data_IF_312593018364
#
_entry.id   IF_312593018364
#
_cell.length_a   1.000
_cell.length_b   1.000
_cell.length_c   1.000
_cell.angle_alpha   90.00
_cell.angle_beta   90.00
_cell.angle_gamma   90.00
#
_symmetry.space_group_name_H-M   'P 1'
#
loop_
_entity.id
_entity.type
_entity.pdbx_description
1 polymer ?
#
# COMPACT_ATOMS: atom_id res chain seq x y z
N UNK A 1 -63.89 26.63 22.70
CA UNK A 1 -62.94 26.75 21.72
C UNK A 1 -61.96 25.83 22.13
N UNK A 2 -61.77 24.41 21.45
CA UNK A 2 -60.89 23.11 21.93
C UNK A 2 -59.58 23.29 20.83
N UNK A 3 -58.32 23.62 21.31
CA UNK A 3 -57.33 23.89 20.82
C UNK A 3 -56.82 22.18 20.58
N UNK A 4 -55.96 21.93 19.52
CA UNK A 4 -55.80 20.96 18.78
C UNK A 4 -54.40 20.89 19.32
N UNK A 5 -54.22 20.12 20.58
CA UNK A 5 -52.94 20.04 20.76
C UNK A 5 -52.13 18.57 20.60
N UNK A 6 -52.59 17.87 19.25
CA UNK A 6 -52.27 16.54 18.81
C UNK A 6 -51.09 16.19 17.69
N UNK A 7 -50.79 17.40 17.18
CA UNK A 7 -49.70 17.77 15.48
C UNK A 7 -48.40 17.62 16.20
N UNK A 8 -48.17 18.97 17.41
CA UNK A 8 -46.84 18.73 17.36
C UNK A 8 -45.99 17.40 18.86
N UNK A 9 -46.89 16.61 19.37
CA UNK A 9 -46.48 15.49 19.66
C UNK A 9 -45.82 14.23 18.46
N UNK A 10 -46.49 14.03 17.56
CA UNK A 10 -46.36 13.80 16.04
C UNK A 10 -44.89 13.91 15.81
N UNK A 11 -44.57 15.10 14.85
CA UNK A 11 -43.60 15.93 14.63
C UNK A 11 -42.09 15.46 15.86
N UNK A 12 -42.52 15.83 17.03
CA UNK A 12 -41.45 15.49 17.35
C UNK A 12 -40.92 14.12 18.17
N UNK A 13 -41.88 13.09 17.92
CA UNK A 13 -41.78 11.76 18.11
C UNK A 13 -40.91 11.02 16.89
N UNK A 14 -41.41 11.63 15.37
CA UNK A 14 -40.51 11.61 14.14
C UNK A 14 -39.41 12.10 14.41
N UNK A 15 -38.84 13.33 14.51
CA UNK A 15 -37.23 13.67 14.84
C UNK A 15 -36.65 13.15 15.56
N UNK A 16 -37.25 12.52 16.53
CA UNK A 16 -36.32 11.50 17.67
C UNK A 16 -36.34 10.25 16.96
N UNK A 17 -37.07 10.04 16.31
CA UNK A 17 -36.69 8.11 15.64
C UNK A 17 -36.11 8.54 14.32
N UNK A 18 -35.79 9.96 13.79
CA UNK A 18 -35.13 10.39 12.76
C UNK A 18 -33.69 10.39 13.19
N UNK A 19 -33.19 10.78 14.20
CA UNK A 19 -31.96 10.84 14.79
C UNK A 19 -31.50 9.71 15.54
N UNK A 20 -32.46 9.20 16.19
CA UNK A 20 -31.74 7.47 16.69
C UNK A 20 -31.56 6.72 15.73
N UNK A 21 -32.30 6.75 14.49
CA UNK A 21 -32.22 6.03 13.63
C UNK A 21 -30.61 6.49 12.77
N UNK A 22 -30.40 7.62 12.74
CA UNK A 22 -29.01 8.43 12.17
C UNK A 22 -27.74 8.10 12.98
N UNK A 23 -28.24 8.27 14.31
CA UNK A 23 -27.36 7.51 15.34
C UNK A 23 -26.73 5.83 15.78
N UNK A 24 -27.83 5.40 15.49
CA UNK A 24 -27.84 3.89 15.10
C UNK A 24 -26.83 3.27 13.62
N UNK A 25 -26.97 4.32 12.58
CA UNK A 25 -26.82 3.85 11.30
C UNK A 25 -25.17 4.45 11.62
N UNK A 26 -24.49 5.55 11.80
CA UNK A 26 -23.69 6.29 12.53
C UNK A 26 -22.53 4.55 13.53
N UNK A 27 -23.28 4.69 14.19
CA UNK A 27 -22.96 3.68 15.53
C UNK A 27 -22.39 2.30 14.77
N UNK A 28 -23.07 1.83 13.66
CA UNK A 28 -23.24 0.62 12.58
C UNK A 28 -22.29 0.90 11.89
N UNK A 29 -21.84 1.93 11.17
CA UNK A 29 -20.63 2.58 10.53
C UNK A 29 -19.07 2.44 10.86
N UNK A 30 -19.26 3.13 11.91
CA UNK A 30 -18.07 2.79 12.73
C UNK A 30 -17.87 1.92 13.75
N UNK A 31 -18.88 1.00 13.76
CA UNK A 31 -18.73 0.07 14.47
C UNK A 31 -18.41 -1.46 13.33
N UNK A 32 -18.87 -1.31 12.08
CA UNK A 32 -18.22 -2.17 11.06
C UNK A 32 -17.14 -1.61 10.92
N UNK A 33 -16.85 -0.32 10.75
CA UNK A 33 -14.97 -0.21 10.75
C UNK A 33 -13.90 -0.10 11.96
N UNK A 34 -14.78 -0.42 13.03
CA UNK A 34 -13.90 -0.71 14.27
C UNK A 34 -13.87 -2.13 14.27
N UNK A 35 -14.83 -3.48 13.67
CA UNK A 35 -14.61 -4.75 13.62
C UNK A 35 -13.90 -5.28 12.52
N UNK A 36 -13.95 -4.55 10.75
CA UNK A 36 -12.90 -4.53 10.63
C UNK A 36 -11.85 -4.32 10.88
N UNK A 37 -11.35 -3.15 11.71
CA UNK A 37 -9.91 -3.10 12.46
C UNK A 37 -9.49 -4.09 13.53
N UNK A 38 -10.22 -5.39 13.88
CA UNK A 38 -9.74 -6.00 14.31
C UNK A 38 -8.80 -7.26 13.61
N UNK A 39 -7.77 -6.51 13.21
CA UNK A 39 -6.54 -7.30 12.29
C UNK A 39 -5.85 -7.68 13.30
N UNK A 40 -5.50 -8.82 13.19
CA UNK A 40 -4.61 -10.19 13.92
C UNK A 40 -3.62 -8.85 14.85
N UNK A 41 -2.96 -9.44 15.68
CA UNK A 41 -2.33 -9.01 17.09
C UNK A 41 -0.90 -8.75 16.82
N UNK A 42 -0.60 -8.34 15.92
CA UNK A 42 0.48 -8.40 15.61
C UNK A 42 1.50 -7.00 15.15
N UNK A 43 2.31 -6.47 15.61
CA UNK A 43 3.30 -5.47 15.58
C UNK A 43 4.11 -5.25 14.38
N UNK A 44 4.26 -6.24 13.18
CA UNK A 44 4.85 -6.53 12.56
C UNK A 44 4.54 -6.56 10.75
N UNK A 45 5.35 -5.71 10.53
CA UNK A 45 5.14 -5.30 9.13
C UNK A 45 5.10 -6.51 8.30
N UNK A 46 4.18 -6.66 7.18
CA UNK A 46 4.01 -7.66 6.09
C UNK A 46 5.76 -7.44 4.83
N UNK A 47 6.10 -8.83 4.95
CA UNK A 47 7.01 -9.00 4.47
C UNK A 47 7.09 -9.85 3.37
N UNK A 48 5.87 -11.12 3.25
CA UNK A 48 5.52 -11.90 2.59
C UNK A 48 4.16 -12.60 2.93
N UNK A 49 3.58 -12.95 2.10
CA UNK A 49 2.61 -14.15 2.53
C UNK A 49 2.64 -15.84 2.55
N UNK A 50 1.71 -16.37 3.63
CA UNK A 50 1.87 -17.50 3.49
C UNK A 50 1.00 -18.15 2.65
N UNK A 51 1.62 -18.95 1.17
CA UNK A 51 0.44 -19.03 0.26
C UNK A 51 0.75 -20.04 -0.55
N UNK A 52 0.16 -21.03 -1.11
CA UNK A 52 0.42 -22.06 -1.90
C UNK A 52 0.18 -21.76 -3.60
N UNK A 53 -0.66 -20.66 -3.50
CA UNK A 53 -1.09 -20.47 -4.70
C UNK A 53 0.78 -19.32 -5.66
N UNK A 54 1.17 -20.05 -6.83
CA UNK A 54 1.68 -19.04 -7.57
C UNK A 54 1.52 -17.45 -7.91
N UNK A 55 1.93 -16.75 -6.50
CA UNK A 55 1.32 -15.06 -7.08
C UNK A 55 2.61 -14.59 -6.23
N UNK A 56 3.18 -13.57 -6.78
CA UNK A 56 4.04 -12.65 -6.26
C UNK A 56 4.03 -10.90 -6.75
N UNK A 57 4.32 -10.55 -5.80
CA UNK A 57 4.18 -8.84 -6.14
C UNK A 57 5.35 -8.33 -6.50
N UNK A 58 5.54 -7.70 -7.42
CA UNK A 58 6.63 -6.84 -7.46
C UNK A 58 6.38 -4.94 -7.70
N UNK A 59 7.47 -4.36 -6.86
CA UNK A 59 6.91 -3.31 -5.55
C UNK A 59 8.43 -2.15 -6.21
N UNK A 60 7.65 -0.99 -6.39
CA UNK A 60 8.94 -0.14 -6.87
C UNK A 60 9.01 1.16 -5.78
N UNK A 61 10.14 1.45 -5.04
CA UNK A 61 10.10 2.30 -4.53
C UNK A 61 10.52 3.65 -5.55
N UNK A 62 9.61 4.89 -5.66
CA UNK A 62 10.10 5.78 -6.23
C UNK A 62 10.47 7.08 -5.08
N UNK A 63 11.68 7.09 -5.01
CA UNK A 63 11.97 8.69 -4.04
C UNK A 63 12.66 9.82 -4.83
N UNK A 64 13.34 9.31 -5.68
CA UNK A 64 13.99 10.45 -6.22
C UNK A 64 14.39 10.01 -8.05
N UNK A 65 14.09 11.17 -9.33
CA UNK A 65 14.52 11.11 -10.09
C UNK A 65 13.01 10.50 -10.72
N UNK A 66 12.89 10.71 -12.16
CA UNK A 66 11.95 9.86 -13.14
C UNK A 66 11.92 9.42 -14.21
N UNK A 67 13.34 9.39 -14.67
CA UNK A 67 13.92 8.87 -15.90
C UNK A 67 13.13 7.31 -16.80
N UNK A 68 13.18 6.38 -15.52
CA UNK A 68 12.75 4.80 -15.92
C UNK A 68 11.18 4.45 -15.84
N UNK A 69 10.54 5.40 -15.30
CA UNK A 69 9.41 5.14 -14.58
C UNK A 69 8.36 4.67 -16.27
N UNK A 70 8.48 5.44 -17.49
CA UNK A 70 8.35 5.51 -18.88
C UNK A 70 8.91 3.65 -19.03
N UNK A 71 10.41 3.62 -19.28
CA UNK A 71 10.53 1.99 -19.24
C UNK A 71 10.09 1.21 -18.35
N UNK A 72 9.80 1.32 -17.40
CA UNK A 72 9.78 0.68 -16.20
C UNK A 72 7.75 0.25 -16.91
N UNK A 73 6.87 1.25 -17.19
CA UNK A 73 5.68 1.16 -17.25
C UNK A 73 5.32 0.11 -19.05
N UNK A 74 6.42 0.68 -20.03
CA UNK A 74 6.35 -0.13 -20.77
C UNK A 74 6.87 -1.70 -21.23
N UNK A 75 7.65 -2.34 -19.98
CA UNK A 75 8.01 -3.28 -19.57
C UNK A 75 6.59 -3.89 -19.22
N UNK A 76 5.89 -3.47 -17.73
CA UNK A 76 5.08 -4.04 -17.58
C UNK A 76 3.60 -4.41 -18.13
N UNK A 77 3.68 -3.38 -19.34
CA UNK A 77 2.71 -3.41 -20.20
C UNK A 77 2.47 -4.14 -21.02
N UNK A 78 3.96 -4.67 -21.50
CA UNK A 78 4.74 -5.72 -22.21
C UNK A 78 4.19 -7.11 -22.20
N UNK A 79 4.34 -7.41 -20.66
CA UNK A 79 3.89 -8.36 -20.06
C UNK A 79 2.46 -8.55 -19.39
N UNK A 80 1.76 -7.21 -19.41
CA UNK A 80 0.50 -7.56 -18.94
C UNK A 80 0.30 -7.27 -17.57
N UNK A 81 1.64 -7.33 -16.78
CA UNK A 81 1.81 -7.06 -15.35
C UNK A 81 1.24 -5.79 -14.30
N UNK A 82 0.39 -5.81 -13.45
CA UNK A 82 0.36 -4.57 -12.90
C UNK A 82 1.36 -5.07 -11.61
N UNK A 83 1.35 -3.54 -11.06
CA UNK A 83 2.53 -3.42 -9.96
C UNK A 83 2.28 -2.61 -8.70
N UNK A 84 3.07 -2.57 -7.62
CA UNK A 84 2.65 -1.29 -6.81
C UNK A 84 3.79 -0.41 -6.36
N UNK A 85 3.48 0.97 -7.05
CA UNK A 85 4.53 1.83 -6.67
C UNK A 85 4.53 2.83 -5.24
N UNK A 86 5.42 2.82 -4.62
CA UNK A 86 5.87 3.19 -3.33
C UNK A 86 6.10 4.71 -3.04
N UNK A 87 5.41 6.04 -3.55
CA UNK A 87 5.41 6.94 -3.79
C UNK A 87 5.70 8.00 -2.21
N UNK A 88 7.08 8.80 -3.30
CA UNK A 88 7.68 9.45 -1.47
C UNK A 88 6.74 11.12 -1.96
N UNK A 89 6.14 11.82 -1.52
CA UNK A 89 5.10 12.99 -1.44
C UNK A 89 5.69 14.23 -1.99
N UNK A 90 7.59 14.43 -1.72
CA UNK A 90 8.06 15.24 -2.81
C UNK A 90 7.97 14.55 -3.58
N UNK A 91 8.10 13.86 -4.46
CA UNK A 91 8.52 12.71 -5.64
C UNK A 91 7.00 13.68 -6.45
N UNK A 92 6.03 13.39 -5.61
CA UNK A 92 4.64 13.35 -5.92
C UNK A 92 4.55 14.68 -6.34
N UNK A 93 5.13 16.44 -5.66
CA UNK A 93 4.61 17.22 -5.79
C UNK A 93 5.49 17.40 -7.47
N UNK A 94 6.57 16.74 -7.52
CA UNK A 94 7.22 17.40 -8.61
C UNK A 94 7.17 16.37 -10.12
N UNK A 95 6.40 15.47 -9.79
CA UNK A 95 5.70 14.28 -10.78
C UNK A 95 4.06 13.56 -10.94
N UNK A 96 3.15 15.18 -10.38
CA UNK A 96 2.10 14.67 -10.87
C UNK A 96 1.48 13.98 -11.78
N UNK A 97 1.89 13.99 -13.27
CA UNK A 97 1.37 13.51 -14.54
C UNK A 97 1.34 12.06 -14.48
N UNK A 98 2.92 12.11 -14.28
CA UNK A 98 3.54 10.90 -13.76
C UNK A 98 2.77 9.80 -13.05
N UNK A 99 2.50 10.48 -12.39
CA UNK A 99 1.81 9.46 -10.27
C UNK A 99 0.24 9.29 -11.26
N UNK A 100 -0.37 10.22 -11.85
CA UNK A 100 -2.04 9.99 -12.88
C UNK A 100 -1.03 9.03 -14.15
N UNK A 101 -0.67 8.79 -14.63
CA UNK A 101 0.53 7.99 -15.27
C UNK A 101 -0.08 6.17 -15.26
N UNK A 102 0.74 6.13 -13.85
CA UNK A 102 1.07 4.70 -12.99
C UNK A 102 -0.36 4.52 -12.69
N UNK A 103 -1.53 5.19 -12.40
CA UNK A 103 -2.27 5.26 -11.99
C UNK A 103 -3.22 4.95 -13.37
N UNK A 104 -3.72 5.91 -14.16
CA UNK A 104 -4.00 5.06 -15.48
C UNK A 104 -3.78 4.14 -16.46
N UNK A 105 -2.96 3.45 -15.83
CA UNK A 105 -2.28 2.26 -17.02
C UNK A 105 -2.67 0.76 -15.71
N UNK A 106 -3.47 1.15 -14.81
CA UNK A 106 -3.86 0.33 -13.34
C UNK A 106 -2.61 -0.42 -12.55
N UNK A 107 -1.70 -0.09 -12.16
CA UNK A 107 -0.63 0.09 -11.33
C UNK A 107 -1.35 0.38 -9.95
N UNK A 108 -1.36 -0.06 -9.10
CA UNK A 108 -1.49 0.23 -7.37
C UNK A 108 -0.47 1.28 -6.98
N UNK A 109 -1.23 2.12 -6.11
CA UNK A 109 0.07 3.37 -5.46
C UNK A 109 -0.24 3.35 -4.20
N UNK A 110 0.93 3.15 -3.45
CA UNK A 110 1.58 2.89 -1.83
C UNK A 110 2.21 4.11 -1.68
N UNK A 111 1.96 4.79 -0.31
CA UNK A 111 2.79 5.96 0.26
C UNK A 111 4.13 5.06 0.94
N UNK A 112 5.61 5.80 0.59
CA UNK A 112 6.39 5.60 1.14
C UNK A 112 6.81 7.14 1.62
N UNK A 113 6.22 7.61 3.14
CA UNK A 113 6.31 8.92 3.10
C UNK A 113 6.47 10.41 2.67
N UNK A 114 6.72 11.48 3.43
CA UNK A 114 6.27 12.62 2.53
C UNK A 114 8.01 13.42 2.34
N UNK A 115 8.38 12.80 2.79
CA UNK A 115 9.90 13.35 2.88
C UNK A 115 11.28 12.19 2.73
N UNK A 116 10.36 10.80 2.83
CA UNK A 116 11.32 9.82 2.75
C UNK A 116 12.38 10.12 4.03
N UNK A 117 11.87 10.32 5.27
CA UNK A 117 12.57 10.43 6.43
C UNK A 117 12.38 9.14 7.21
N UNK A 118 13.14 8.72 7.98
CA UNK A 118 13.23 7.68 9.00
C UNK A 118 12.58 7.76 10.30
N UNK A 119 11.45 7.05 10.51
CA UNK A 119 10.55 7.22 11.43
C UNK A 119 10.26 6.76 12.40
N UNK A 120 11.83 6.34 12.68
CA UNK A 120 11.77 5.64 14.19
C UNK A 120 12.76 6.85 14.67
N UNK A 121 13.08 8.10 13.91
CA UNK A 121 13.53 9.02 14.93
C UNK A 121 13.20 10.54 14.94
N UNK A 122 11.87 10.18 14.72
CA UNK A 122 10.40 11.11 14.29
C UNK A 122 9.88 11.05 15.50
N UNK A 123 9.39 12.18 15.88
CA UNK A 123 8.33 12.22 16.83
C UNK A 123 6.94 11.67 16.27
N UNK A 124 5.90 10.96 16.72
CA UNK A 124 4.38 10.92 16.65
C UNK A 124 3.92 11.88 15.80
N UNK A 125 3.69 13.11 16.76
CA UNK A 125 3.06 13.99 15.51
C UNK A 125 3.69 13.58 14.00
N UNK A 126 5.45 13.97 13.75
CA UNK A 126 5.72 14.55 12.70
C UNK A 126 5.59 12.80 11.38
N UNK A 127 5.81 11.87 12.29
CA UNK A 127 5.16 10.57 11.62
C UNK A 127 3.68 10.35 11.04
N UNK A 128 2.57 10.46 11.55
CA UNK A 128 1.43 11.22 11.14
C UNK A 128 1.30 12.25 10.26
N UNK A 129 2.02 13.24 10.40
CA UNK A 129 2.00 14.49 9.52
C UNK A 129 2.76 13.65 7.80
N UNK A 130 4.36 12.55 8.07
CA UNK A 130 4.69 12.28 7.00
C UNK A 130 3.73 11.49 6.01
N UNK A 131 3.03 10.73 6.70
CA UNK A 131 2.03 9.90 6.20
C UNK A 131 0.83 10.42 5.79
N UNK A 132 0.00 11.42 6.37
CA UNK A 132 -0.79 11.92 5.67
C UNK A 132 -0.51 12.94 4.24
N UNK A 133 0.16 13.41 4.86
CA UNK A 133 0.75 14.38 3.62
C UNK A 133 0.80 13.87 2.45
N UNK A 134 1.91 12.93 2.55
CA UNK A 134 1.89 12.21 0.97
C UNK A 134 0.33 11.28 0.31
N UNK A 135 -0.62 10.59 1.75
CA UNK A 135 -1.88 10.36 1.22
C UNK A 135 -2.68 11.09 0.37
N UNK A 136 -2.64 12.50 1.00
CA UNK A 136 -3.42 13.42 0.52
C UNK A 136 -3.08 13.88 -0.76
N UNK A 137 -2.47 13.96 -1.28
CA UNK A 137 -1.68 14.16 -1.96
C UNK A 137 -1.91 13.46 -3.21
N UNK A 138 -1.53 12.08 -3.00
CA UNK A 138 -1.83 10.92 -4.03
C UNK A 138 -3.38 11.15 -4.55
N UNK A 139 -4.27 11.00 -3.39
CA UNK A 139 -5.60 11.07 -3.58
C UNK A 139 -6.43 11.59 -4.57
N UNK A 140 -5.81 12.75 -4.02
CA UNK A 140 -6.13 14.30 -4.38
C UNK A 140 -6.01 14.03 -6.16
N UNK A 141 -4.74 13.05 -6.82
CA UNK A 141 -4.41 13.42 -7.72
C UNK A 141 -5.43 12.13 -8.81
N UNK A 142 -5.44 10.99 -7.59
CA UNK A 142 -6.43 9.81 -8.73
C UNK A 142 -7.19 9.26 -7.91
N UNK A 143 -8.00 9.89 -7.28
CA UNK A 143 -9.15 9.80 -6.24
C UNK A 143 -9.23 8.79 -5.54
N UNK A 144 -8.64 8.20 -5.73
CA UNK A 144 -8.67 6.90 -4.18
C UNK A 144 -7.81 6.97 -2.92
N UNK A 145 -8.10 5.64 -2.25
CA UNK A 145 -7.45 6.44 -0.73
C UNK A 145 -6.38 5.12 -1.24
N UNK A 146 -5.09 5.90 -0.22
CA UNK A 146 -3.79 4.56 -0.19
C UNK A 146 -3.81 4.32 1.07
N UNK A 147 -3.67 2.56 1.22
CA UNK A 147 -3.81 2.02 2.45
C UNK A 147 -2.74 0.97 2.61
N UNK A 148 -1.73 1.77 1.51
CA UNK A 148 -0.43 0.41 2.16
C UNK A 148 0.69 1.93 2.41
N UNK A 149 1.62 1.33 3.42
CA UNK A 149 2.44 2.59 3.86
C UNK A 149 3.67 1.33 3.76
N UNK A 150 4.86 1.82 2.91
CA UNK A 150 6.31 1.10 2.68
C UNK A 150 6.73 2.42 3.58
N UNK A 151 7.75 2.04 4.71
CA UNK A 151 8.34 2.65 5.57
C UNK A 151 9.88 2.82 4.92
N UNK A 152 10.17 4.23 4.61
CA UNK A 152 11.60 4.69 4.05
C UNK A 152 12.89 3.64 5.07
N UNK A 153 13.72 3.22 3.78
CA UNK A 153 14.96 2.58 4.29
C UNK A 153 14.49 0.85 5.15
N UNK A 154 13.35 0.66 5.24
CA UNK A 154 12.56 -0.35 6.01
C UNK A 154 12.67 -0.50 7.12
N UNK A 155 12.87 0.83 7.80
CA UNK A 155 13.09 0.86 9.38
C UNK A 155 11.60 1.43 9.61
N UNK A 156 10.85 0.92 10.63
CA UNK A 156 9.92 0.65 11.25
C UNK A 156 10.32 0.44 13.34
N UNK A 157 9.67 0.43 14.11
CA UNK A 157 9.25 0.67 14.69
C UNK A 157 8.00 0.29 15.91
N UNK A 158 7.93 -0.30 16.94
CA UNK A 158 6.51 -0.70 17.59
C UNK A 158 5.62 0.91 17.19
N UNK A 159 6.31 2.22 17.33
CA UNK A 159 5.57 2.99 17.48
C UNK A 159 4.84 3.64 16.28
N UNK A 160 5.63 2.87 15.50
CA UNK A 160 5.24 3.46 13.93
C UNK A 160 4.35 2.56 13.45
N UNK A 161 4.72 1.48 13.85
CA UNK A 161 3.63 0.39 13.57
C UNK A 161 1.50 0.70 14.17
N UNK A 162 2.09 1.31 15.30
CA UNK A 162 0.84 1.89 16.00
C UNK A 162 0.31 2.91 15.34
N UNK A 163 1.23 3.90 15.19
CA UNK A 163 0.75 4.77 14.74
C UNK A 163 -0.39 4.68 12.91
N UNK A 164 0.67 4.09 12.00
CA UNK A 164 0.45 3.34 10.98
C UNK A 164 -1.18 2.53 10.82
N UNK A 165 -1.24 1.59 12.14
CA UNK A 165 -2.40 1.18 12.44
C UNK A 165 -3.74 1.80 12.77
N UNK A 166 -3.51 2.55 13.27
CA UNK A 166 -4.14 3.91 14.07
C UNK A 166 -4.72 4.62 13.06
N UNK A 167 -3.94 4.85 12.08
CA UNK A 167 -4.56 5.52 10.54
C UNK A 167 -4.94 4.63 9.00
N UNK A 168 -5.30 2.95 9.66
CA UNK A 168 -5.64 2.49 8.79
C UNK A 168 -5.01 1.98 7.57
N UNK A 169 -3.60 2.14 8.03
CA UNK A 169 -2.58 1.34 6.99
C UNK A 169 -1.62 -0.12 7.47
N UNK A 170 -1.61 -0.68 6.05
CA UNK A 170 -1.06 -1.68 5.94
C UNK A 170 0.33 -1.45 5.66
N UNK A 171 1.37 -1.51 6.72
CA UNK A 171 2.79 -2.02 6.84
C UNK A 171 3.37 -2.91 5.87
N UNK A 172 3.77 -2.31 4.83
CA UNK A 172 4.68 -3.15 3.78
C UNK A 172 6.28 -3.49 3.55
N UNK A 173 6.59 -4.28 3.49
CA UNK A 173 8.14 -4.67 3.48
C UNK A 173 8.38 -5.55 2.47
N UNK A 174 9.72 -6.37 2.25
CA UNK A 174 9.44 -7.54 1.03
C UNK A 174 10.11 -8.77 1.65
N UNK A 175 10.71 -9.54 1.67
CA UNK A 175 11.21 -10.77 1.50
C UNK A 175 12.35 -10.76 0.71
N UNK A 176 12.13 -10.73 -0.90
CA UNK A 176 13.43 -10.31 -2.04
C UNK A 176 13.36 -8.71 -1.97
N UNK A 177 14.88 -8.09 -1.76
CA UNK A 177 15.51 -6.85 -2.13
C UNK A 177 16.26 -7.47 -3.48
N UNK A 178 15.57 -6.97 -4.40
CA UNK A 178 16.48 -7.13 -5.60
C UNK A 178 18.26 -6.43 -5.47
N UNK A 179 18.51 -5.46 -4.84
CA UNK A 179 19.93 -5.26 -4.42
C UNK A 179 19.98 -4.23 -5.98
N UNK A 180 19.44 -3.78 -6.81
CA UNK A 180 19.36 -3.10 -8.03
C UNK A 180 20.79 -1.87 -7.38
N UNK A 181 19.62 -0.87 -6.29
CA UNK A 181 20.36 -0.01 -5.83
C UNK A 181 21.96 0.13 -6.02
N UNK A 182 22.58 -1.39 -5.46
CA UNK A 182 23.99 -1.35 -5.50
C UNK A 182 24.61 -1.64 -7.06
N UNK A 183 24.09 -1.43 -7.95
CA UNK A 183 24.66 -1.50 -9.40
C UNK A 183 25.30 -2.82 -9.57
N UNK A 184 24.67 -4.33 -8.38
CA UNK A 184 25.85 -5.31 -8.65
C UNK A 184 25.40 -6.30 -10.06
N UNK A 185 24.82 -5.20 -11.35
CA UNK A 185 24.87 -5.77 -12.76
C UNK A 185 23.71 -6.63 -12.61
N UNK A 186 22.80 -6.58 -14.19
CA UNK A 186 21.53 -7.03 -14.47
C UNK A 186 21.75 -8.98 -14.35
N UNK A 187 22.42 -9.30 -14.70
CA UNK A 187 22.21 -10.73 -14.49
C UNK A 187 22.70 -11.04 -12.91
N UNK A 188 23.64 -10.33 -11.70
CA UNK A 188 23.30 -10.99 -10.68
C UNK A 188 21.25 -10.64 -10.06
N UNK A 189 20.97 -9.25 -10.09
CA UNK A 189 19.61 -8.60 -9.86
C UNK A 189 18.84 -10.28 -10.67
N UNK A 190 18.96 -10.45 -12.01
CA UNK A 190 17.80 -11.18 -12.35
C UNK A 190 18.06 -12.47 -11.40
N UNK A 191 19.43 -12.96 -11.82
CA UNK A 191 19.27 -14.30 -10.80
C UNK A 191 18.83 -14.40 -9.53
N UNK A 192 19.24 -13.29 -8.60
CA UNK A 192 18.62 -12.90 -7.26
C UNK A 192 17.10 -13.27 -7.16
N UNK A 193 16.69 -12.13 -7.98
CA UNK A 193 15.06 -12.40 -8.05
C UNK A 193 14.69 -13.35 -8.52
N UNK A 194 15.10 -14.08 -9.25
CA UNK A 194 14.27 -15.19 -10.12
C UNK A 194 14.47 -16.56 -8.82
N UNK A 195 15.87 -16.51 -8.72
CA UNK A 195 16.03 -18.01 -7.95
C UNK A 195 15.19 -17.44 -5.98
N UNK A 196 15.36 -16.61 -5.64
CA UNK A 196 14.27 -16.19 -4.61
C UNK A 196 13.08 -16.53 -4.27
N UNK A 197 12.33 -16.46 -5.44
CA UNK A 197 10.98 -15.99 -5.30
C UNK A 197 10.26 -17.02 -5.00
N UNK A 198 9.17 -16.76 -4.41
CA UNK A 198 8.32 -18.47 -3.67
C UNK A 198 6.79 -17.54 -3.88
N UNK A 199 6.02 -18.48 -3.43
CA UNK A 199 4.37 -18.34 -3.46
C UNK A 199 4.68 -17.23 -2.56
N UNK A 200 3.92 -15.66 -2.60
CA UNK A 200 3.73 -15.03 -1.66
C UNK A 200 4.70 -14.05 -1.68
N UNK A 201 5.86 -14.21 -2.04
CA UNK A 201 6.85 -13.19 -2.25
C UNK A 201 6.94 -11.89 -2.61
N UNK A 202 6.86 -10.43 -2.09
CA UNK A 202 7.04 -9.04 -2.67
C UNK A 202 8.42 -9.09 -2.82
N UNK A 203 8.64 -8.43 -3.76
CA UNK A 203 9.83 -8.14 -4.42
C UNK A 203 9.89 -6.36 -4.25
N UNK A 204 11.48 -6.10 -4.04
CA UNK A 204 11.56 -4.60 -4.01
C UNK A 204 12.29 -4.55 -5.20
N UNK A 205 11.92 -3.12 -5.94
CA UNK A 205 13.13 -2.37 -7.15
C UNK A 205 12.96 -0.93 -6.55
N UNK A 206 13.60 0.02 -7.19
CA UNK A 206 14.00 0.96 -6.96
C UNK A 206 13.76 2.01 -8.78
N UNK A 207 12.99 2.58 -8.43
CA UNK A 207 12.36 3.93 -9.88
C UNK A 207 13.60 4.74 -10.63
N UNK A 208 14.60 4.97 -9.49
CA UNK A 208 15.53 5.97 -10.09
C UNK A 208 16.98 5.27 -10.67
N UNK A 209 16.97 3.97 -10.35
CA UNK A 209 18.22 3.04 -10.67
C UNK A 209 18.46 2.85 -12.21
N UNK A 210 19.41 3.25 -12.24
CA UNK A 210 19.87 3.10 -14.04
C UNK A 210 19.67 1.37 -14.38
N UNK A 211 19.41 1.55 -15.65
CA UNK A 211 19.36 0.18 -16.12
C UNK A 211 18.25 -1.01 -15.88
N UNK A 212 17.45 -0.35 -15.41
CA UNK A 212 15.97 -1.23 -15.07
C UNK A 212 15.52 -2.16 -16.40
N UNK A 213 15.81 -1.29 -17.18
CA UNK A 213 15.22 -1.88 -18.77
C UNK A 213 15.66 -3.30 -19.13
N UNK A 214 17.32 -3.66 -18.86
CA UNK A 214 18.44 -4.37 -18.94
C UNK A 214 18.02 -5.84 -18.12
N UNK A 215 17.05 -5.72 -16.88
CA UNK A 215 16.99 -7.20 -16.00
C UNK A 215 15.59 -7.05 -15.58
N UNK A 216 14.43 -6.07 -16.00
CA UNK A 216 13.21 -6.15 -15.55
C UNK A 216 12.27 -6.94 -16.69
N UNK A 217 12.70 -6.92 -17.89
CA UNK A 217 11.63 -7.86 -19.00
C UNK A 217 12.52 -8.95 -18.90
N UNK A 218 13.83 -9.37 -18.59
CA UNK A 218 13.77 -10.69 -18.07
C UNK A 218 14.08 -11.25 -16.85
N UNK A 219 13.37 -10.84 -16.28
CA UNK A 219 12.47 -11.32 -14.77
C UNK A 219 11.46 -11.57 -15.16
N UNK A 220 10.72 -10.33 -15.63
CA UNK A 220 9.13 -10.56 -15.79
C UNK A 220 9.06 -11.95 -16.69
N UNK A 221 10.01 -12.43 -17.67
CA UNK A 221 9.78 -13.35 -18.94
C UNK A 221 10.01 -14.91 -17.62
N UNK A 222 11.22 -14.61 -17.22
CA UNK A 222 11.61 -16.33 -16.17
C UNK A 222 10.26 -16.22 -15.19
N UNK A 223 9.77 -15.36 -14.28
CA UNK A 223 8.85 -15.49 -13.49
C UNK A 223 7.47 -16.49 -13.93
N UNK A 224 7.07 -15.95 -15.65
CA UNK A 224 6.31 -16.15 -16.26
C UNK A 224 6.27 -17.58 -16.59
N UNK A 225 7.60 -17.93 -17.25
CA UNK A 225 8.17 -19.06 -17.65
C UNK A 225 7.99 -20.21 -16.30
N UNK A 226 8.47 -19.64 -14.99
CA UNK A 226 7.98 -20.48 -13.54
C UNK A 226 6.40 -20.48 -13.63
N UNK A 227 5.40 -19.91 -14.11
CA UNK A 227 4.04 -19.98 -13.98
C UNK A 227 3.66 -19.21 -12.66
N UNK A 228 3.84 -17.76 -12.21
CA UNK A 228 3.74 -16.53 -11.34
C UNK A 228 3.28 -15.83 -12.02
N UNK A 229 2.17 -15.79 -11.47
CA UNK A 229 0.98 -14.53 -11.39
C UNK A 229 1.74 -13.42 -11.21
N UNK A 230 1.87 -12.09 -11.35
CA UNK A 230 2.28 -11.18 -11.00
C UNK A 230 1.24 -10.06 -10.86
N UNK A 231 0.85 -10.29 -9.32
CA UNK A 231 -0.22 -8.76 -8.64
C UNK A 231 0.19 -7.96 -7.94
N UNK A 232 -0.26 -6.91 -8.21
CA UNK A 232 -0.42 -5.46 -6.78
C UNK A 232 -0.47 -6.44 -5.63
N UNK A 233 0.36 -5.66 -4.43
CA UNK A 233 0.57 -5.99 -2.88
C UNK A 233 -1.04 -6.54 -2.50
N UNK A 234 -1.95 -5.53 -2.96
CA UNK A 234 -3.34 -5.23 -2.16
C UNK A 234 -4.31 -6.96 -2.42
N UNK A 235 -3.63 -7.09 -3.69
CA UNK A 235 -3.95 -8.27 -4.56
C UNK A 235 -3.64 -9.90 -3.91
N UNK A 236 -2.27 -9.53 -3.64
CA UNK A 236 -1.46 -10.87 -2.33
C UNK A 236 -1.61 -10.69 -0.96
N UNK A 237 -1.61 -9.95 -0.69
CA UNK A 237 -1.65 -9.69 1.31
C UNK A 237 -3.41 -9.85 1.41
N UNK A 238 -3.54 -10.42 2.61
CA UNK A 238 -5.11 -10.50 2.98
C UNK A 238 -5.47 -9.31 3.78
N UNK A 239 -6.41 -9.25 3.22
CA UNK A 239 -7.26 -8.20 4.27
C UNK A 239 -7.45 -8.18 5.66
N UNK A 240 -8.27 -9.55 5.82
CA UNK A 240 -9.01 -9.67 6.53
C UNK A 240 -8.39 -10.92 7.45
N UNK A 241 -8.64 -10.89 9.06
CA UNK A 241 -8.24 -12.37 9.31
C UNK A 241 -6.65 -12.72 9.36
N UNK A 242 -6.15 -12.31 9.48
CA UNK A 242 -4.84 -12.41 9.18
C UNK A 242 -3.75 -12.27 10.66
N UNK A 243 -2.77 -12.78 10.68
CA UNK A 243 -2.26 -12.86 11.46
C UNK A 243 -0.28 -12.61 11.06
N UNK A 244 0.89 -12.01 11.72
CA UNK A 244 1.77 -11.50 10.74
C UNK A 244 2.70 -12.56 11.97
N UNK A 245 3.75 -13.06 11.65
CA UNK A 245 4.51 -13.89 12.27
C UNK A 245 6.03 -13.17 12.83
N UNK A 246 6.69 -13.37 13.59
CA UNK A 246 7.52 -12.96 13.85
C UNK A 246 8.58 -12.35 12.85
N UNK A 247 8.84 -13.39 11.72
CA UNK A 247 9.46 -13.27 10.36
C UNK A 247 8.73 -12.18 9.44
N UNK A 248 7.52 -11.78 9.88
CA UNK A 248 6.71 -10.87 8.61
C UNK A 248 6.38 -11.17 7.67
N UNK A 249 5.66 -12.91 8.41
CA UNK A 249 5.07 -13.80 7.14
C UNK A 249 3.41 -13.59 7.30
N UNK A 250 2.57 -13.16 6.51
CA UNK A 250 0.84 -13.21 7.05
C UNK A 250 0.59 -14.08 6.56
N UNK A 251 -0.28 -14.53 7.45
CA UNK A 251 -1.00 -15.84 7.29
C UNK A 251 -2.95 -15.80 7.77
N UNK A 252 -3.16 -16.43 7.75
CA UNK A 252 -4.91 -16.92 7.86
C UNK A 252 -4.66 -17.78 8.62
#
# INVERSE_FOLDING_TARGET
MKFKLGRTKSLFSSVFFLMLTMVLLFGMVYGIRYVCYKQGDTNMPIYKVDTDDKKISLSFDVAWGSNNIDDILEILDKHNVKSTFFLVGSWVDDNEELVKKIHSKGHELGNHSNTHSNTTVLSDKDIVEEIQLTTDKISKLVGEEVSLYRPPFGEVDDKTMEICKSLGYQVVKWDIDSLDWKEIGSHHIIDRVVRSSQPGSIVLFHANVNGVKYYLDDILTKLEEENYEMVPVSELIYQDNYTVDSNGVQKI
#
